data_IF_015407884752
#
_entry.id   IF_015407884752
#
_cell.length_a   1.000
_cell.length_b   1.000
_cell.length_c   1.000
_cell.angle_alpha   90.00
_cell.angle_beta   90.00
_cell.angle_gamma   90.00
#
_symmetry.space_group_name_H-M   'P 1'
#
loop_
_entity.id
_entity.type
_entity.pdbx_description
1 polymer ?
#
# COMPACT_ATOMS: atom_id res chain seq x y z
N UNK A 1 -48.42 26.80 42.17
CA UNK A 1 -48.98 26.71 41.26
C UNK A 1 -50.45 26.21 40.98
N UNK A 2 -50.93 25.20 41.87
CA UNK A 2 -52.39 25.07 41.82
C UNK A 2 -53.46 25.48 43.06
N UNK A 3 -53.06 26.28 43.46
CA UNK A 3 -54.08 27.33 44.47
C UNK A 3 -54.85 28.39 43.69
N UNK A 4 -54.10 28.67 42.21
CA UNK A 4 -54.11 29.74 41.67
C UNK A 4 -55.00 29.62 40.28
N UNK A 5 -55.75 28.61 39.96
CA UNK A 5 -56.46 28.23 39.28
C UNK A 5 -57.96 27.03 39.59
N UNK A 6 -58.16 26.61 40.93
CA UNK A 6 -59.57 26.07 41.02
C UNK A 6 -59.37 25.04 40.27
N UNK A 7 -58.37 24.28 40.09
CA UNK A 7 -58.24 22.78 39.17
C UNK A 7 -58.16 21.88 40.47
N UNK A 8 -59.11 21.04 39.83
CA UNK A 8 -59.26 19.80 40.76
C UNK A 8 -58.24 18.83 40.87
N UNK A 9 -57.27 18.66 41.99
CA UNK A 9 -55.63 18.03 41.89
C UNK A 9 -55.55 16.69 41.00
N UNK A 10 -56.79 16.02 41.19
CA UNK A 10 -56.91 14.85 40.06
C UNK A 10 -57.23 15.27 38.61
N UNK A 11 -57.67 16.23 38.09
CA UNK A 11 -57.51 16.38 36.71
C UNK A 11 -56.05 17.35 36.41
N UNK A 12 -55.35 17.43 37.40
CA UNK A 12 -54.22 17.74 37.00
C UNK A 12 -53.13 16.55 37.08
N UNK A 13 -53.32 15.74 38.14
CA UNK A 13 -52.75 14.62 37.61
C UNK A 13 -52.95 13.47 36.11
N UNK A 14 -53.88 13.72 35.74
CA UNK A 14 -54.62 12.88 34.72
C UNK A 14 -53.85 13.97 33.19
N UNK A 15 -54.32 15.38 33.53
CA UNK A 15 -53.25 16.03 32.16
C UNK A 15 -51.78 15.66 31.90
N UNK A 16 -50.97 15.99 33.28
CA UNK A 16 -50.01 15.51 33.28
C UNK A 16 -49.74 14.02 32.65
N UNK A 17 -50.37 12.80 33.17
CA UNK A 17 -50.56 11.52 32.57
C UNK A 17 -50.51 11.69 30.69
N UNK A 18 -51.43 12.22 30.49
CA UNK A 18 -51.34 12.31 28.73
C UNK A 18 -50.92 12.94 28.34
N UNK A 19 -49.81 13.92 28.94
CA UNK A 19 -49.31 14.53 28.62
C UNK A 19 -47.47 13.49 28.59
N UNK A 20 -47.28 12.81 29.38
CA UNK A 20 -46.31 11.94 29.54
C UNK A 20 -46.77 10.56 28.46
N UNK A 21 -47.66 10.41 28.28
CA UNK A 21 -47.75 8.98 27.12
C UNK A 21 -48.28 9.94 25.72
N UNK A 22 -48.65 10.86 25.75
CA UNK A 22 -47.98 11.52 24.34
C UNK A 22 -47.13 12.17 24.06
N UNK A 23 -46.12 12.07 25.56
CA UNK A 23 -44.66 13.07 25.05
C UNK A 23 -43.27 11.89 24.55
N UNK A 24 -43.81 10.71 25.28
CA UNK A 24 -42.79 9.71 25.23
C UNK A 24 -42.46 8.92 23.87
N UNK A 25 -41.91 8.85 22.60
CA UNK A 25 -41.50 8.62 21.66
C UNK A 25 -40.99 7.25 21.76
N UNK A 26 -42.40 6.33 22.22
CA UNK A 26 -41.37 4.66 22.76
C UNK A 26 -41.10 3.79 21.39
N UNK A 27 -41.86 4.28 20.70
CA UNK A 27 -41.61 4.04 19.00
C UNK A 27 -40.35 4.30 18.11
N UNK A 28 -39.72 5.21 18.64
CA UNK A 28 -38.87 5.67 18.04
C UNK A 28 -36.98 5.02 18.36
N UNK A 29 -36.77 4.26 19.22
CA UNK A 29 -35.66 3.37 19.33
C UNK A 29 -36.12 2.42 18.34
N UNK A 30 -36.98 1.95 18.39
CA UNK A 30 -36.87 0.65 17.57
C UNK A 30 -37.00 0.68 15.76
N UNK A 31 -38.01 2.50 15.34
CA UNK A 31 -38.02 2.78 14.09
C UNK A 31 -36.02 2.39 13.89
N UNK A 32 -35.47 3.20 14.79
CA UNK A 32 -33.91 3.42 14.36
C UNK A 32 -33.41 2.65 14.08
N UNK A 33 -33.36 1.24 15.05
CA UNK A 33 -32.78 0.13 14.70
C UNK A 33 -32.73 -0.35 13.73
N UNK A 34 -34.49 -0.94 12.98
CA UNK A 34 -34.14 -1.23 12.25
C UNK A 34 -33.84 -0.57 10.68
N UNK A 35 -34.17 0.66 10.88
CA UNK A 35 -33.38 1.60 9.99
C UNK A 35 -31.85 1.17 9.52
N UNK A 36 -31.11 1.33 10.37
CA UNK A 36 -30.07 1.05 10.75
C UNK A 36 -29.12 -0.46 10.14
N UNK A 37 -30.42 -1.52 10.87
CA UNK A 37 -30.33 -2.97 10.14
C UNK A 37 -30.43 -2.94 8.55
N UNK A 38 -31.37 -2.21 7.98
CA UNK A 38 -32.13 -2.05 6.80
C UNK A 38 -30.73 -1.66 5.97
N UNK A 39 -30.27 -0.28 6.66
CA UNK A 39 -29.58 0.25 5.97
C UNK A 39 -27.54 -0.71 6.11
N UNK A 40 -27.75 -1.05 6.85
CA UNK A 40 -26.30 -1.89 6.95
C UNK A 40 -26.20 -3.13 6.36
N UNK A 41 -27.46 -4.12 5.50
CA UNK A 41 -28.21 -4.80 4.66
C UNK A 41 -27.76 -4.48 2.97
N UNK A 42 -28.57 -2.95 2.87
CA UNK A 42 -27.68 -2.02 1.90
C UNK A 42 -26.24 -2.32 1.39
N UNK A 43 -25.75 -1.84 2.61
CA UNK A 43 -24.44 -1.44 2.43
C UNK A 43 -23.62 -2.64 1.96
N UNK A 44 -24.15 -3.96 2.46
CA UNK A 44 -23.64 -4.83 2.49
C UNK A 44 -23.72 -5.63 1.09
N UNK A 45 -25.01 -5.15 0.01
CA UNK A 45 -25.83 -5.61 -1.02
C UNK A 45 -24.23 -4.57 -1.80
N UNK A 46 -23.85 -3.62 -1.35
CA UNK A 46 -23.19 -2.56 -2.45
C UNK A 46 -21.66 -3.02 -2.18
N UNK A 47 -21.12 -4.06 -1.32
CA UNK A 47 -19.96 -4.59 -1.31
C UNK A 47 -19.21 -3.50 0.57
N UNK A 48 -19.53 -2.49 1.15
CA UNK A 48 -19.40 -2.32 1.95
C UNK A 48 -19.53 -3.33 3.31
N UNK A 49 -19.31 -3.77 4.23
CA UNK A 49 -19.49 -4.46 5.69
C UNK A 49 -18.96 -3.67 6.80
N UNK A 50 -20.64 -3.44 7.68
CA UNK A 50 -20.95 -2.95 8.45
C UNK A 50 -20.61 -3.28 9.89
N UNK A 51 -19.55 -3.56 10.43
CA UNK A 51 -19.01 -4.08 11.67
C UNK A 51 -20.19 -3.51 12.68
N UNK A 52 -20.45 -1.92 13.04
CA UNK A 52 -20.89 -1.40 13.92
C UNK A 52 -21.85 -0.59 12.85
N UNK A 53 -23.34 -0.99 13.77
CA UNK A 53 -24.78 0.13 13.26
C UNK A 53 -24.29 1.61 12.97
N UNK A 54 -23.76 1.76 14.18
CA UNK A 54 -23.12 3.30 14.49
C UNK A 54 -22.78 4.02 13.37
N UNK A 55 -21.86 3.27 12.61
CA UNK A 55 -20.82 3.55 11.25
C UNK A 55 -21.70 4.53 10.50
N UNK A 56 -22.93 3.98 9.79
CA UNK A 56 -23.79 4.40 8.88
C UNK A 56 -23.81 6.00 9.65
N UNK A 57 -24.52 6.26 10.60
CA UNK A 57 -24.28 7.89 11.17
C UNK A 57 -23.03 8.62 11.40
N UNK A 58 -21.35 7.94 11.40
CA UNK A 58 -20.54 8.63 11.71
C UNK A 58 -20.34 8.77 9.84
N UNK A 59 -20.53 7.90 9.11
CA UNK A 59 -20.47 8.17 7.66
C UNK A 59 -20.89 9.05 7.10
N UNK A 60 -22.53 9.40 7.31
CA UNK A 60 -23.39 10.63 6.99
C UNK A 60 -23.19 11.55 7.57
N UNK A 61 -21.79 12.08 8.42
CA UNK A 61 -21.42 13.00 8.94
C UNK A 61 -19.98 13.11 8.57
N UNK A 62 -19.45 12.74 7.41
CA UNK A 62 -18.08 12.54 7.26
C UNK A 62 -17.71 13.57 6.93
N UNK A 63 -17.22 14.48 7.22
CA UNK A 63 -16.54 15.64 6.60
C UNK A 63 -14.59 15.85 5.76
N UNK A 64 -14.08 14.55 6.25
CA UNK A 64 -12.78 14.54 6.13
C UNK A 64 -12.60 12.82 5.97
N UNK A 65 -12.15 12.68 4.52
CA UNK A 65 -11.93 11.16 4.54
C UNK A 65 -10.52 10.93 3.81
N UNK A 66 -9.64 10.25 4.81
CA UNK A 66 -8.32 9.85 4.74
C UNK A 66 -8.17 8.43 4.30
N UNK A 67 -7.82 8.52 2.76
CA UNK A 67 -7.68 7.58 2.22
C UNK A 67 -5.93 6.78 2.35
N UNK A 68 -5.90 5.99 2.38
CA UNK A 68 -4.39 4.89 1.89
C UNK A 68 -4.56 5.16 0.26
N UNK A 69 -2.77 5.33 -0.19
CA UNK A 69 -2.56 5.64 -1.57
C UNK A 69 -2.60 4.10 -2.18
N UNK A 70 -1.93 2.91 -1.32
CA UNK A 70 -1.67 1.94 -1.93
C UNK A 70 -2.76 1.03 -1.70
N UNK A 71 -2.94 0.10 -2.66
CA UNK A 71 -4.40 -0.86 -2.77
C UNK A 71 -5.80 -0.10 -2.48
N UNK A 72 -5.63 1.23 -2.13
CA UNK A 72 -7.43 1.88 -2.03
C UNK A 72 -6.96 2.57 -3.00
N UNK A 73 -6.42 3.98 -3.73
CA UNK A 73 -6.72 4.59 -4.33
C UNK A 73 -5.32 4.19 -6.22
N UNK A 74 -4.87 3.06 -5.60
CA UNK A 74 -3.90 2.33 -6.86
C UNK A 74 -4.45 1.34 -6.75
N UNK A 75 -4.22 0.45 -8.05
CA UNK A 75 -4.87 -0.81 -8.05
C UNK A 75 -3.57 -1.83 -7.20
N UNK A 76 -2.65 -1.43 -7.24
CA UNK A 76 -1.53 -2.21 -6.15
C UNK A 76 -1.30 -3.46 -7.06
N UNK A 77 -1.33 -2.71 -8.38
CA UNK A 77 -0.57 -4.07 -9.61
C UNK A 77 0.46 -3.11 -10.35
N UNK A 78 2.06 -3.52 -9.46
CA UNK A 78 2.84 -2.67 -10.15
C UNK A 78 3.16 -3.50 -11.76
N UNK A 79 3.83 -2.49 -12.16
CA UNK A 79 4.48 -2.90 -13.25
C UNK A 79 6.03 -2.05 -13.44
N UNK A 80 6.57 -2.50 -14.83
CA UNK A 80 7.96 -1.73 -14.27
C UNK A 80 8.38 -1.33 -16.32
N UNK A 81 8.81 -0.45 -16.51
CA UNK A 81 9.22 -0.38 -17.92
C UNK A 81 10.83 -0.34 -17.85
N UNK A 82 10.83 -1.75 -18.69
CA UNK A 82 12.62 -2.03 -19.23
C UNK A 82 13.24 -0.44 -19.89
N UNK A 83 13.00 0.17 -20.45
CA UNK A 83 13.66 1.15 -21.16
C UNK A 83 13.98 2.31 -19.95
N UNK A 84 13.47 2.14 -18.67
CA UNK A 84 13.53 2.84 -17.79
C UNK A 84 14.52 2.49 -16.49
N UNK A 85 14.76 1.35 -16.85
CA UNK A 85 16.23 1.03 -15.74
C UNK A 85 17.61 1.04 -15.77
N UNK A 86 17.99 1.69 -15.00
CA UNK A 86 19.19 2.70 -14.64
C UNK A 86 20.52 1.36 -14.65
N UNK A 87 21.64 1.53 -15.20
CA UNK A 87 22.70 0.33 -14.84
C UNK A 87 23.66 1.36 -13.83
N UNK A 88 23.72 0.37 -12.74
CA UNK A 88 25.45 1.45 -12.19
C UNK A 88 26.86 0.32 -12.50
N UNK A 89 26.65 -1.00 -12.51
CA UNK A 89 27.63 -1.80 -12.45
C UNK A 89 27.80 -2.13 -13.91
N UNK A 90 29.58 -1.93 -14.19
CA UNK A 90 29.69 -1.74 -15.59
C UNK A 90 30.39 -3.55 -16.04
N UNK A 91 28.89 -3.40 -17.00
CA UNK A 91 29.12 -5.25 -17.30
C UNK A 91 27.92 -6.10 -17.48
N UNK A 92 26.51 -5.24 -16.50
CA UNK A 92 25.66 -6.13 -16.20
C UNK A 92 24.64 -5.78 -17.22
N UNK A 93 23.95 -5.88 -18.20
CA UNK A 93 22.38 -5.86 -18.95
C UNK A 93 21.37 -5.19 -17.74
N UNK A 94 20.74 -4.52 -18.43
CA UNK A 94 19.35 -4.32 -18.41
C UNK A 94 18.44 -5.69 -17.85
N UNK A 95 18.17 -7.29 -18.55
CA UNK A 95 17.57 -8.03 -18.69
C UNK A 95 18.52 -8.86 -17.86
N UNK A 96 19.68 -8.56 -17.66
CA UNK A 96 20.81 -9.32 -16.08
C UNK A 96 19.68 -8.77 -14.89
N UNK A 97 19.53 -7.89 -14.96
CA UNK A 97 19.61 -6.45 -13.06
C UNK A 97 17.80 -7.17 -13.13
N UNK A 98 17.12 -7.41 -14.13
CA UNK A 98 15.75 -7.80 -14.01
C UNK A 98 15.66 -9.01 -13.42
N UNK A 99 16.56 -10.10 -13.94
CA UNK A 99 16.45 -11.49 -13.99
C UNK A 99 17.17 -11.62 -12.55
N UNK A 100 17.73 -10.82 -11.78
CA UNK A 100 18.63 -10.46 -10.36
C UNK A 100 17.43 -10.47 -9.24
N UNK A 101 16.75 -9.30 -9.89
CA UNK A 101 15.47 -8.76 -9.41
C UNK A 101 14.36 -10.05 -9.28
N UNK A 102 13.87 -10.61 -10.43
CA UNK A 102 13.23 -11.98 -9.95
C UNK A 102 13.81 -13.19 -9.27
N UNK A 103 15.19 -13.07 -9.23
CA UNK A 103 15.79 -14.55 -8.68
C UNK A 103 15.64 -13.80 -6.92
N UNK A 104 15.66 -12.89 -6.42
CA UNK A 104 15.61 -11.98 -5.33
C UNK A 104 13.65 -12.34 -4.78
N UNK A 105 12.86 -12.57 -5.66
CA UNK A 105 11.36 -12.33 -5.90
C UNK A 105 11.48 -14.41 -5.13
N UNK A 106 10.09 -14.03 -4.09
CA UNK A 106 9.52 -15.43 -4.23
C UNK A 106 8.30 -15.97 -5.12
N UNK A 107 8.24 -16.78 -5.66
CA UNK A 107 7.32 -16.91 -6.67
C UNK A 107 5.94 -17.71 -6.54
N UNK A 108 5.87 -18.01 -4.58
CA UNK A 108 4.96 -18.62 -4.12
C UNK A 108 3.80 -17.27 -3.78
N UNK A 109 5.12 -16.09 -3.06
CA UNK A 109 4.02 -14.92 -2.52
C UNK A 109 3.48 -14.01 -3.49
N UNK A 110 2.34 -13.58 -2.73
CA UNK A 110 1.41 -12.71 -3.55
C UNK A 110 1.87 -11.33 -3.66
N UNK A 111 3.28 -10.72 -3.35
CA UNK A 111 3.52 -9.58 -3.09
C UNK A 111 3.57 -8.97 -4.27
N UNK A 112 3.00 -7.92 -4.62
CA UNK A 112 2.47 -6.47 -5.83
C UNK A 112 3.86 -6.74 -6.49
N UNK A 113 5.20 -6.37 -5.88
CA UNK A 113 6.70 -5.75 -6.47
C UNK A 113 7.02 -6.94 -7.08
N UNK A 114 7.07 -8.31 -6.17
CA UNK A 114 7.09 -9.62 -6.60
C UNK A 114 6.61 -10.25 -7.91
N UNK A 115 5.45 -9.86 -8.30
CA UNK A 115 5.02 -10.53 -8.86
C UNK A 115 5.02 -9.66 -10.66
N UNK A 116 5.30 -8.27 -10.56
CA UNK A 116 5.62 -7.11 -11.24
C UNK A 116 6.84 -7.68 -11.84
N UNK A 117 8.10 -7.94 -11.19
CA UNK A 117 9.08 -8.04 -11.65
C UNK A 117 9.57 -9.61 -12.20
N UNK A 118 8.53 -10.53 -11.41
CA UNK A 118 8.25 -12.08 -12.63
C UNK A 118 8.01 -11.89 -13.78
N UNK A 119 6.24 -10.72 -14.03
CA UNK A 119 6.30 -10.89 -14.97
C UNK A 119 6.50 -10.20 -16.40
N UNK A 120 8.04 -9.34 -15.92
CA UNK A 120 8.95 -8.63 -16.49
C UNK A 120 9.63 -9.50 -17.64
N UNK A 121 9.67 -11.00 -16.89
CA UNK A 121 10.49 -12.02 -17.82
C UNK A 121 9.42 -12.85 -18.57
N UNK A 122 10.33 -12.99 -19.76
CA UNK A 122 9.55 -13.61 -21.14
C UNK A 122 9.12 -15.07 -20.54
N UNK A 123 9.80 -15.86 -19.40
CA UNK A 123 8.93 -16.65 -18.94
C UNK A 123 9.23 -16.60 -17.63
N UNK A 124 8.18 -16.98 -16.54
CA UNK A 124 8.49 -16.66 -14.87
C UNK A 124 9.30 -17.62 -14.51
N UNK A 125 9.38 -18.85 -15.05
CA UNK A 125 10.21 -20.24 -14.66
C UNK A 125 11.92 -19.61 -15.22
N UNK A 126 12.00 -18.65 -15.80
CA UNK A 126 13.93 -18.24 -15.72
C UNK A 126 14.31 -17.84 -14.38
N UNK A 127 13.34 -17.35 -13.25
CA UNK A 127 13.99 -16.65 -12.21
C UNK A 127 14.40 -17.75 -10.96
N UNK A 128 14.16 -19.20 -11.75
CA UNK A 128 14.33 -19.75 -10.84
C UNK A 128 15.00 -21.38 -11.84
N UNK A 129 15.41 -20.82 -13.15
CA UNK A 129 15.93 -21.84 -14.03
C UNK A 129 17.66 -21.57 -13.77
N UNK A 130 18.60 -22.96 -14.12
CA UNK A 130 19.92 -23.22 -13.55
C UNK A 130 20.31 -22.48 -11.59
N UNK A 131 19.75 -22.49 -10.94
CA UNK A 131 19.60 -21.84 -9.77
C UNK A 131 19.24 -23.12 -8.42
N UNK A 132 20.17 -23.48 -7.39
CA UNK A 132 19.50 -24.02 -6.44
C UNK A 132 19.64 -22.97 -5.42
N UNK A 133 18.19 -22.99 -4.76
CA UNK A 133 18.25 -22.28 -3.81
C UNK A 133 18.22 -22.76 -2.50
N UNK A 134 19.01 -21.69 -1.67
CA UNK A 134 19.76 -22.30 -0.71
C UNK A 134 19.13 -21.65 0.81
N UNK A 135 18.67 -20.59 0.93
CA UNK A 135 18.09 -19.12 2.15
C UNK A 135 17.47 -18.30 0.74
N UNK A 136 16.03 -18.17 1.52
CA UNK A 136 15.48 -16.79 1.10
C UNK A 136 15.48 -15.70 2.76
N UNK A 137 15.98 -14.68 2.56
CA UNK A 137 15.41 -13.73 3.73
C UNK A 137 14.11 -12.89 3.66
N UNK A 138 12.84 -13.03 4.01
CA UNK A 138 11.66 -12.49 3.54
C UNK A 138 11.73 -11.05 3.84
N UNK A 139 11.08 -10.37 3.33
CA UNK A 139 10.72 -8.85 3.17
C UNK A 139 10.53 -8.93 5.15
N UNK A 140 11.02 -8.01 5.57
CA UNK A 140 10.90 -6.78 7.14
C UNK A 140 10.93 -5.33 6.75
N UNK A 141 9.67 -5.16 7.54
CA UNK A 141 9.51 -3.36 7.40
C UNK A 141 11.22 -2.19 7.90
N UNK A 142 11.70 -3.85 9.15
CA UNK A 142 13.37 -2.39 9.61
C UNK A 142 14.02 -2.19 8.56
N UNK A 143 14.58 -3.56 7.34
CA UNK A 143 15.60 -3.49 6.82
C UNK A 143 15.16 -3.42 5.80
N UNK A 144 13.71 -2.87 5.00
CA UNK A 144 12.92 -2.96 3.76
C UNK A 144 13.69 -3.67 2.95
N UNK A 145 14.19 -5.00 2.77
CA UNK A 145 14.60 -5.67 1.52
C UNK A 145 14.78 -7.37 1.75
N UNK A 146 14.43 -7.50 0.32
CA UNK A 146 14.41 -9.31 0.57
C UNK A 146 15.91 -10.06 -0.18
N UNK A 147 16.45 -10.73 0.00
CA UNK A 147 17.36 -11.15 -0.08
C UNK A 147 17.25 -13.08 -0.45
N UNK A 148 18.26 -13.44 -1.43
CA UNK A 148 18.30 -14.98 -1.80
C UNK A 148 20.20 -15.34 -1.84
N UNK A 149 20.05 -16.28 -1.15
CA UNK A 149 21.15 -16.95 -1.54
C UNK A 149 20.87 -18.29 -2.31
N UNK A 150 21.53 -18.62 -3.52
CA UNK A 150 21.22 -19.42 -4.34
C UNK A 150 23.14 -19.90 -4.62
N UNK A 151 22.65 -21.24 -5.19
CA UNK A 151 23.88 -21.79 -6.06
C UNK A 151 23.98 -22.14 -7.57
N UNK A 152 24.76 -21.49 -8.33
CA UNK A 152 25.05 -21.58 -9.33
C UNK A 152 25.19 -22.73 -10.13
N UNK A 153 24.54 -23.07 -11.71
CA UNK A 153 24.59 -24.15 -12.31
C UNK A 153 26.62 -24.67 -12.48
N UNK A 154 27.31 -23.34 -12.01
CA UNK A 154 28.81 -23.63 -11.67
C UNK A 154 29.47 -23.82 -10.72
N UNK A 155 28.07 -24.40 -9.37
CA UNK A 155 28.60 -24.48 -7.90
C UNK A 155 29.04 -23.48 -7.66
N UNK A 156 28.93 -22.24 -7.85
CA UNK A 156 29.25 -20.79 -7.46
C UNK A 156 28.03 -20.64 -6.24
N UNK A 157 28.43 -19.71 -5.52
CA UNK A 157 27.34 -19.35 -4.43
C UNK A 157 27.70 -17.48 -4.72
N UNK A 158 26.00 -17.08 -4.91
CA UNK A 158 25.46 -15.80 -5.18
C UNK A 158 24.32 -15.70 -4.07
N UNK A 159 24.68 -14.40 -3.59
CA UNK A 159 23.42 -13.60 -2.77
C UNK A 159 22.68 -12.60 -3.47
N UNK A 160 22.03 -12.49 -3.85
CA UNK A 160 21.15 -11.09 -4.80
C UNK A 160 20.11 -10.38 -3.08
N UNK A 161 20.29 -9.29 -3.52
CA UNK A 161 19.28 -7.98 -2.46
C UNK A 161 18.33 -7.57 -3.41
N UNK A 162 17.45 -6.97 -2.97
CA UNK A 162 16.29 -5.94 -3.23
C UNK A 162 15.53 -5.49 -2.69
N UNK A 163 15.82 -4.30 -2.90
CA UNK A 163 14.74 -3.37 -1.60
C UNK A 163 14.49 -1.83 -2.00
N UNK A 164 14.63 -1.29 -0.70
CA UNK A 164 14.76 0.52 -0.99
C UNK A 164 16.35 0.94 -0.99
N UNK A 165 16.15 1.66 -2.26
CA UNK A 165 17.49 2.28 -2.56
C UNK A 165 18.77 2.51 -1.43
N UNK A 166 18.00 3.55 -0.86
CA UNK A 166 18.81 3.85 0.77
C UNK A 166 19.30 2.46 1.57
N UNK A 167 18.44 1.92 2.05
CA UNK A 167 19.01 0.30 2.42
C UNK A 167 20.27 -0.36 1.29
N UNK A 168 19.92 -0.47 0.47
CA UNK A 168 20.46 -1.36 -0.73
C UNK A 168 22.14 -0.81 -0.66
N UNK A 169 21.81 0.75 -0.80
CA UNK A 169 23.28 1.47 -1.21
C UNK A 169 24.10 1.57 0.10
N UNK A 170 23.64 1.32 1.30
CA UNK A 170 23.96 1.17 2.66
C UNK A 170 24.85 0.01 2.96
N UNK A 171 24.51 -1.24 2.44
CA UNK A 171 24.88 -2.31 2.23
C UNK A 171 26.69 -2.38 1.36
N UNK A 172 26.37 -1.59 -0.01
CA UNK A 172 27.83 -1.06 -0.77
C UNK A 172 28.10 -0.60 -0.33
N UNK A 173 29.64 -1.38 -0.81
CA UNK A 173 30.98 -1.16 -0.81
C UNK A 173 31.21 0.52 -0.88
N UNK A 174 31.11 0.77 -2.62
CA UNK A 174 31.55 1.89 -3.19
C UNK A 174 30.18 3.16 -3.00
N UNK A 175 29.27 2.91 -1.41
CA UNK A 175 28.08 3.85 -1.42
C UNK A 175 28.77 5.27 -2.22
N UNK A 176 30.16 5.74 -1.38
CA UNK A 176 30.33 7.44 -1.13
C UNK A 176 30.30 7.60 -2.78
N UNK A 177 30.92 6.69 -3.63
CA UNK A 177 30.84 7.03 -4.99
C UNK A 177 29.53 7.01 -5.85
N UNK A 178 28.54 6.05 -5.38
CA UNK A 178 27.57 5.92 -6.35
C UNK A 178 26.26 6.53 -5.44
N UNK A 179 26.30 6.74 -4.70
CA UNK A 179 25.32 7.35 -3.74
C UNK A 179 24.47 9.12 -4.15
N UNK A 180 25.65 9.46 -4.94
CA UNK A 180 24.83 10.91 -5.63
C UNK A 180 24.10 10.63 -7.26
N UNK A 181 24.64 9.53 -7.37
CA UNK A 181 23.84 9.09 -8.93
C UNK A 181 22.75 8.11 -8.45
N UNK A 182 22.93 7.79 -7.83
CA UNK A 182 21.61 6.89 -7.53
C UNK A 182 20.51 7.54 -6.88
N UNK A 183 20.90 8.96 -5.61
CA UNK A 183 19.82 9.92 -5.63
C UNK A 183 19.32 10.25 -6.69
N UNK A 184 19.76 10.74 -7.64
CA UNK A 184 19.44 11.31 -8.78
C UNK A 184 19.15 10.74 -9.67
N UNK A 185 19.28 9.69 -10.13
CA UNK A 185 17.62 8.15 -10.78
C UNK A 185 16.44 8.12 -9.98
N UNK A 186 17.03 8.18 -8.57
CA UNK A 186 15.53 8.02 -7.41
C UNK A 186 14.59 9.08 -7.67
N UNK A 187 15.17 10.48 -7.31
CA UNK A 187 14.62 11.46 -7.43
C UNK A 187 13.68 12.16 -8.78
N UNK A 188 14.39 11.39 -10.05
CA UNK A 188 13.74 11.60 -11.56
C UNK A 188 12.85 10.42 -11.30
N UNK A 189 13.10 9.08 -11.10
CA UNK A 189 11.61 8.22 -11.14
C UNK A 189 10.46 8.76 -10.26
N UNK A 190 10.64 9.74 -9.04
CA UNK A 190 10.22 9.97 -7.64
C UNK A 190 9.04 11.11 -8.43
N UNK A 191 9.57 12.36 -9.61
CA UNK A 191 8.83 13.42 -9.80
C UNK A 191 7.78 12.99 -10.98
N UNK A 192 8.58 11.50 -11.41
CA UNK A 192 7.53 10.48 -12.67
C UNK A 192 6.28 10.38 -12.05
N UNK A 193 6.41 9.87 -10.72
CA UNK A 193 5.23 9.05 -9.93
C UNK A 193 5.96 7.93 -9.67
N UNK A 194 7.17 7.53 -10.23
CA UNK A 194 7.76 6.06 -10.17
C UNK A 194 8.40 5.56 -9.01
N UNK A 195 8.07 4.61 -7.87
CA UNK A 195 8.45 4.26 -7.05
C UNK A 195 9.59 3.37 -7.64
N UNK A 196 10.92 3.69 -7.04
CA UNK A 196 12.27 3.57 -6.73
C UNK A 196 11.99 1.82 -6.31
N UNK A 197 12.94 1.03 -6.92
CA UNK A 197 14.11 -0.55 -6.20
C UNK A 197 15.12 -0.53 -6.66
N UNK A 198 16.03 -0.64 -5.68
CA UNK A 198 17.07 -1.02 -6.30
C UNK A 198 17.21 -2.60 -5.85
N UNK A 199 18.42 -2.78 -6.92
CA UNK A 199 19.23 -4.35 -6.83
C UNK A 199 20.50 -4.51 -6.66
N UNK A 200 21.18 -5.22 -5.31
CA UNK A 200 22.58 -5.13 -5.39
C UNK A 200 22.34 -7.10 -5.30
N UNK A 201 24.07 -7.76 -5.85
CA UNK A 201 24.73 -8.69 -5.56
C UNK A 201 25.40 -8.70 -5.00
N UNK A 202 26.38 -10.33 -4.48
CA UNK A 202 27.33 -10.23 -3.76
C UNK A 202 27.87 -11.45 -3.74
N UNK A 203 29.10 -11.81 -4.36
CA UNK A 203 29.13 -13.41 -3.73
C UNK A 203 29.60 -13.77 -2.74
N UNK A 204 29.46 -15.31 -2.00
CA UNK A 204 29.98 -15.77 -1.08
C UNK A 204 30.86 -16.93 -1.64
N UNK A 205 32.14 -16.97 -1.34
CA UNK A 205 33.40 -17.35 -1.09
C UNK A 205 33.72 -18.39 -0.64
N UNK A 206 32.53 -18.32 0.82
CA UNK A 206 32.64 -19.49 2.30
C UNK A 206 31.84 -19.93 1.95
N UNK A 207 31.00 -20.94 0.54
CA UNK A 207 29.83 -21.15 0.52
C UNK A 207 28.99 -21.74 1.79
N UNK A 208 29.04 -20.57 2.71
CA UNK A 208 28.23 -20.73 3.53
C UNK A 208 27.03 -20.11 3.92
N UNK A 209 25.85 -20.76 4.10
CA UNK A 209 24.50 -20.02 4.55
C UNK A 209 24.99 -18.78 5.25
N UNK A 210 25.71 -18.74 6.81
CA UNK A 210 25.98 -17.40 7.05
C UNK A 210 26.68 -16.60 6.74
N UNK A 211 27.59 -16.62 5.98
CA UNK A 211 28.86 -15.94 5.35
C UNK A 211 28.29 -15.03 5.24
N UNK A 212 29.24 -13.44 5.73
CA UNK A 212 29.06 -12.47 5.59
C UNK A 212 29.44 -12.12 3.98
N UNK A 213 29.79 -13.24 3.61
CA UNK A 213 30.09 -12.80 1.74
C UNK A 213 31.28 -11.28 1.33
N UNK A 214 31.50 -11.63 -0.05
CA UNK A 214 32.36 -10.33 -0.56
C UNK A 214 31.79 -8.56 -0.48
N UNK A 215 32.42 -8.54 -1.34
CA UNK A 215 32.04 -6.74 -1.14
C UNK A 215 30.65 -7.00 -1.97
N UNK A 216 29.51 -6.26 -1.68
CA UNK A 216 27.79 -6.05 -2.35
C UNK A 216 28.32 -4.99 -3.54
N UNK A 217 27.71 -5.36 -4.57
CA UNK A 217 27.73 -4.21 -5.68
C UNK A 217 26.55 -3.91 -5.69
N UNK A 218 26.17 -2.66 -6.61
CA UNK A 218 25.13 -2.10 -6.62
C UNK A 218 24.71 -2.16 -8.04
N UNK A 219 23.96 -3.16 -8.69
CA UNK A 219 23.23 -3.33 -10.07
C UNK A 219 22.65 -2.38 -10.51
N UNK A 220 21.37 -1.57 -10.23
CA UNK A 220 20.47 -1.24 -10.63
C UNK A 220 19.40 -0.71 -10.05
N UNK A 221 18.70 -0.16 -10.41
CA UNK A 221 17.13 0.96 -9.93
C UNK A 221 15.81 0.55 -10.70
N UNK A 222 15.20 -0.09 -10.71
CA UNK A 222 14.05 -0.33 -11.08
C UNK A 222 13.14 0.41 -11.01
N UNK A 223 12.39 1.17 -11.55
CA UNK A 223 11.39 1.82 -11.33
C UNK A 223 9.92 1.42 -11.85
N UNK A 224 9.36 1.61 -10.10
CA UNK A 224 7.58 0.70 -10.56
C UNK A 224 6.59 1.61 -10.32
N UNK A 225 5.66 1.71 -11.03
CA UNK A 225 4.63 2.24 -11.67
C UNK A 225 3.26 1.76 -10.96
N UNK A 226 2.95 1.94 -10.05
CA UNK A 226 1.19 1.88 -9.64
C UNK A 226 0.42 2.90 -10.09
N UNK A 227 -0.65 1.83 -11.11
CA UNK A 227 -1.47 2.83 -11.80
C UNK A 227 -2.62 3.06 -11.22
N UNK A 228 -3.21 3.85 -11.38
CA UNK A 228 -4.82 4.35 -10.07
C UNK A 228 -5.43 3.45 -10.72
N UNK A 229 -6.76 3.66 -9.52
CA UNK A 229 -7.91 3.00 -10.21
C UNK A 229 -8.76 4.24 -11.13
N UNK A 230 -9.25 3.31 -12.19
CA UNK A 230 -9.99 3.89 -12.99
C UNK A 230 -11.38 5.03 -12.71
N UNK A 231 -11.67 4.35 -11.30
CA UNK A 231 -12.73 5.12 -10.79
C UNK A 231 -12.12 5.84 -9.69
N UNK A 232 -10.76 6.01 -8.98
CA UNK A 232 -10.65 6.95 -8.10
C UNK A 232 -10.52 8.33 -8.49
N UNK A 233 -10.33 9.54 -9.18
CA UNK A 233 -10.69 10.28 -10.08
C UNK A 233 -11.88 10.47 -10.04
N UNK A 234 -12.46 10.10 -10.40
CA UNK A 234 -14.15 10.56 -10.30
C UNK A 234 -14.91 10.29 -8.88
N UNK A 235 -14.28 9.54 -7.69
CA UNK A 235 -14.93 9.43 -6.46
C UNK A 235 -14.19 10.32 -5.57
N UNK A 236 -13.27 11.09 -6.48
CA UNK A 236 -12.47 11.96 -5.47
C UNK A 236 -13.59 13.23 -5.32
N UNK A 237 -13.67 13.34 -6.78
CA UNK A 237 -14.84 14.41 -7.36
C UNK A 237 -16.06 14.09 -7.06
N UNK A 238 -16.10 12.99 -6.84
CA UNK A 238 -17.86 12.86 -6.24
C UNK A 238 -17.73 13.83 -4.57
N UNK A 239 -16.96 13.00 -4.12
CA UNK A 239 -16.70 13.24 -2.21
C UNK A 239 -16.60 14.05 -2.55
N UNK A 240 -15.88 15.18 -3.09
CA UNK A 240 -15.64 16.98 -2.68
C UNK A 240 -17.12 17.55 -3.35
N UNK A 241 -17.99 16.77 -4.05
CA UNK A 241 -18.88 17.39 -4.27
C UNK A 241 -19.96 17.25 -3.64
N UNK A 242 -20.40 16.37 -2.66
CA UNK A 242 -20.14 16.04 -1.63
C UNK A 242 -20.22 16.59 -0.06
N UNK A 243 -19.33 17.63 -0.49
CA UNK A 243 -18.82 18.70 0.80
C UNK A 243 -17.29 17.55 1.34
N UNK A 244 -16.79 16.42 0.84
CA UNK A 244 -15.92 15.39 1.95
C UNK A 244 -15.05 15.59 1.30
N UNK A 245 -14.05 15.86 2.31
CA UNK A 245 -12.39 16.44 1.67
C UNK A 245 -11.70 15.17 1.63
N UNK A 246 -11.10 14.77 0.59
CA UNK A 246 -10.38 13.70 0.68
C UNK A 246 -8.76 14.30 0.73
N UNK A 247 -8.17 13.37 1.67
CA UNK A 247 -6.81 13.15 2.03
C UNK A 247 -6.25 12.10 1.69
N UNK A 248 -4.98 11.89 0.82
CA UNK A 248 -4.08 10.90 0.47
C UNK A 248 -3.30 10.69 1.80
N UNK A 249 -3.02 9.64 2.53
CA UNK A 249 -1.63 8.87 2.97
C UNK A 249 -0.77 7.54 2.63
N UNK A 250 0.29 8.47 2.73
CA UNK A 250 1.44 7.52 1.59
C UNK A 250 2.52 7.57 2.47
N UNK A 251 3.35 6.29 2.54
CA UNK A 251 5.00 6.35 2.94
C UNK A 251 5.48 6.52 1.97
N UNK A 252 4.78 6.77 0.89
CA UNK A 252 6.18 6.99 -0.40
C UNK A 252 6.51 8.17 -0.20
N UNK A 253 7.50 8.30 -1.09
CA UNK A 253 8.67 9.99 -1.39
C UNK A 253 7.13 10.96 -1.53
N UNK A 254 7.61 12.26 -0.88
CA UNK A 254 6.45 13.48 -1.11
C UNK A 254 6.42 13.65 -2.97
N UNK A 255 7.61 13.63 -3.55
CA UNK A 255 7.33 13.38 -4.57
C UNK A 255 6.31 12.69 -5.97
N UNK A 256 6.58 11.45 -4.98
CA UNK A 256 5.69 10.82 -5.60
C UNK A 256 4.29 10.52 -5.21
N UNK A 257 3.82 11.19 -4.03
CA UNK A 257 2.74 11.92 -3.93
C UNK A 257 2.09 12.84 -4.10
N UNK A 258 2.31 13.90 -5.06
CA UNK A 258 2.38 14.85 -5.27
C UNK A 258 2.27 14.68 -7.16
N UNK A 259 3.16 13.83 -7.47
CA UNK A 259 2.50 13.32 -9.33
C UNK A 259 1.43 12.80 -8.94
N UNK A 260 1.39 11.68 -8.10
CA UNK A 260 0.08 10.70 -7.81
C UNK A 260 -1.44 11.43 -7.27
N UNK A 261 -1.62 12.50 -6.88
CA UNK A 261 -2.54 13.19 -6.42
C UNK A 261 -2.68 14.17 -7.60
N UNK A 262 -1.77 14.84 -8.54
CA UNK A 262 -2.13 15.24 -9.53
C UNK A 262 -2.83 14.91 -10.27
N UNK A 263 -2.50 13.50 -10.56
CA UNK A 263 -3.49 12.68 -11.17
C UNK A 263 -5.00 12.20 -11.22
N UNK A 264 -4.89 12.03 -9.85
CA UNK A 264 -6.14 11.43 -9.12
C UNK A 264 -7.19 13.07 -9.11
N UNK A 265 -6.33 14.07 -8.61
CA UNK A 265 -7.50 15.43 -8.48
C UNK A 265 -7.30 15.85 -7.40
N UNK A 266 -7.12 15.14 -6.59
CA UNK A 266 -6.25 15.56 -4.89
C UNK A 266 -5.36 16.68 -4.02
#
# INVERSE_FOLDING_TARGET
MFAVQHRSYREGINNVLVLLIGGIPIAMPTVLSVTLAIGSHRLSQQGAITKRMTAIEEMAGMDVLCCDKTGTLTLNHLTVDKNLVEVFSGGMDRDMIILLAARASRVDNQDAIDMAIINMLSDPKEARANITEVHFLPFNPVDKRTAITYIDSGGNWFRVSKGAPEQILNLCFNKDDIAEKAQRVVDSFAERGLRSLAVAYQEVPERSRHGDGGPWVFCGVLPLFDPPRHDSADTIRRALDLGVCVKMITGDHLAIAKETGRRLGT
#
